data_IF_000770311401
#
_entry.id   IF_000770311401
#
_cell.length_a   1.000
_cell.length_b   1.000
_cell.length_c   1.000
_cell.angle_alpha   90.00
_cell.angle_beta   90.00
_cell.angle_gamma   90.00
#
_symmetry.space_group_name_H-M   'P 1'
#
loop_
_entity.id
_entity.type
_entity.pdbx_description
1 polymer ?
#
# COMPACT_ATOMS: atom_id res chain seq x y z
N UNK A 1 -6.55 -30.71 -7.23
CA UNK A 1 -5.65 -30.71 -7.27
C UNK A 1 -4.31 -29.92 -8.11
N UNK A 2 -4.91 -29.19 -8.63
CA UNK A 2 -4.18 -28.15 -9.84
C UNK A 2 -3.62 -26.87 -9.20
N UNK A 3 -4.51 -26.35 -8.10
CA UNK A 3 -4.33 -24.91 -7.63
C UNK A 3 -2.85 -24.89 -7.08
N UNK A 4 -2.87 -25.58 -6.24
CA UNK A 4 -1.35 -25.96 -4.83
C UNK A 4 -0.20 -25.92 -6.10
N UNK A 5 0.12 -26.75 -7.33
CA UNK A 5 1.08 -26.90 -7.80
C UNK A 5 1.71 -25.39 -8.52
N UNK A 6 0.16 -24.67 -8.85
CA UNK A 6 0.41 -23.59 -9.45
C UNK A 6 1.61 -22.31 -8.78
N UNK A 7 1.08 -22.02 -7.25
CA UNK A 7 1.62 -21.51 -6.23
C UNK A 7 3.10 -21.62 -6.10
N UNK A 8 3.20 -23.09 -5.50
CA UNK A 8 4.51 -23.88 -5.32
C UNK A 8 5.87 -23.61 -6.38
N UNK A 9 5.47 -23.73 -7.87
CA UNK A 9 6.09 -23.20 -9.17
C UNK A 9 6.36 -21.37 -9.26
N UNK A 10 5.56 -20.68 -8.97
CA UNK A 10 5.81 -19.15 -8.66
C UNK A 10 6.92 -19.28 -7.23
N UNK A 11 6.46 -19.42 -6.32
CA UNK A 11 7.37 -19.70 -4.97
C UNK A 11 8.61 -19.70 -5.37
N UNK A 12 8.80 -20.89 -6.12
CA UNK A 12 10.12 -21.55 -6.82
C UNK A 12 11.16 -20.78 -7.54
N UNK A 13 10.31 -20.16 -8.45
CA UNK A 13 11.00 -19.46 -9.55
C UNK A 13 11.44 -18.06 -8.66
N UNK A 14 10.54 -17.14 -7.88
CA UNK A 14 11.36 -16.42 -7.32
C UNK A 14 12.26 -16.70 -6.13
N UNK A 15 12.09 -17.57 -5.30
CA UNK A 15 13.10 -18.22 -4.72
C UNK A 15 14.64 -18.43 -5.40
N UNK A 16 14.67 -18.63 -6.62
CA UNK A 16 16.19 -18.71 -7.26
C UNK A 16 15.66 -17.32 -7.70
N UNK A 17 15.44 -16.29 -7.71
CA UNK A 17 15.36 -14.98 -8.13
C UNK A 17 15.50 -14.84 -9.77
N UNK A 18 14.65 -15.88 -10.37
CA UNK A 18 14.49 -15.27 -11.67
C UNK A 18 12.72 -14.53 -11.35
N UNK A 19 12.69 -13.56 -12.40
CA UNK A 19 12.05 -12.80 -12.56
C UNK A 19 10.45 -13.22 -12.87
N UNK A 20 9.44 -12.77 -12.02
CA UNK A 20 7.67 -13.17 -12.47
C UNK A 20 7.42 -12.37 -13.66
N UNK A 21 6.29 -13.26 -14.11
CA UNK A 21 5.85 -12.02 -15.47
C UNK A 21 4.24 -11.66 -14.97
N UNK A 22 4.02 -10.59 -15.64
CA UNK A 22 2.75 -9.81 -14.86
C UNK A 22 1.47 -10.90 -14.85
N UNK A 23 1.89 -11.71 -15.71
CA UNK A 23 0.80 -12.42 -15.17
C UNK A 23 0.63 -13.58 -13.85
N UNK A 24 1.77 -14.25 -13.54
CA UNK A 24 2.04 -14.34 -12.78
C UNK A 24 2.05 -13.47 -11.10
N UNK A 25 2.51 -12.87 -11.60
CA UNK A 25 2.00 -11.46 -9.91
C UNK A 25 0.80 -11.03 -10.04
N UNK A 26 -0.28 -11.04 -10.96
CA UNK A 26 -1.67 -10.92 -11.30
C UNK A 26 -2.10 -12.36 -10.58
N UNK A 27 -1.75 -13.96 -11.07
CA UNK A 27 -2.04 -14.86 -10.52
C UNK A 27 -2.15 -14.94 -8.31
N UNK A 28 -0.76 -14.47 -8.30
CA UNK A 28 -0.03 -14.44 -7.08
C UNK A 28 -1.59 -14.00 -6.37
N UNK A 29 -1.35 -12.36 -6.74
CA UNK A 29 -2.54 -11.57 -6.22
C UNK A 29 -3.63 -11.83 -6.42
N UNK A 30 -4.15 -12.37 -7.09
CA UNK A 30 -5.32 -12.68 -7.12
C UNK A 30 -5.80 -14.08 -6.26
N UNK A 31 -5.01 -15.22 -6.36
CA UNK A 31 -4.87 -16.03 -5.33
C UNK A 31 -5.14 -15.67 -3.86
N UNK A 32 -4.05 -14.61 -3.64
CA UNK A 32 -4.31 -13.80 -2.49
C UNK A 32 -5.74 -13.23 -1.98
N UNK A 33 -6.10 -12.60 -2.40
CA UNK A 33 -7.59 -11.93 -2.23
C UNK A 33 -8.87 -13.32 -2.59
N UNK A 34 -8.88 -14.11 -3.13
CA UNK A 34 -9.65 -15.43 -2.75
C UNK A 34 -9.16 -16.26 -2.08
N UNK A 35 -8.24 -15.90 -1.22
CA UNK A 35 -8.10 -16.95 -0.10
C UNK A 35 -7.74 -18.11 -0.62
N UNK A 36 -7.03 -18.17 -1.94
CA UNK A 36 -6.92 -20.00 -2.76
C UNK A 36 -5.58 -20.07 -2.17
N UNK A 37 -4.70 -19.60 -1.50
CA UNK A 37 -3.05 -20.33 -0.91
C UNK A 37 -3.03 -19.51 0.75
N UNK A 38 -2.32 -20.44 1.17
CA UNK A 38 -2.51 -20.59 2.63
C UNK A 38 -1.32 -19.31 2.81
N UNK A 39 -1.68 -18.73 4.27
CA UNK A 39 -0.72 -17.65 4.83
C UNK A 39 0.80 -17.80 4.91
N UNK A 40 1.06 -19.23 4.93
CA UNK A 40 2.65 -19.79 4.88
C UNK A 40 3.15 -19.54 3.34
N UNK A 41 2.33 -19.70 2.46
CA UNK A 41 2.58 -19.38 1.08
C UNK A 41 2.48 -18.22 1.21
N UNK A 42 1.89 -17.30 0.93
CA UNK A 42 1.93 -15.57 1.29
C UNK A 42 3.30 -15.23 1.53
N UNK A 43 3.27 -15.52 3.28
CA UNK A 43 4.83 -15.39 3.76
C UNK A 43 6.16 -15.82 2.66
N UNK A 44 6.14 -16.93 2.62
CA UNK A 44 7.16 -17.32 1.70
C UNK A 44 7.42 -16.57 0.44
N UNK A 45 6.36 -16.19 -0.04
CA UNK A 45 6.30 -15.11 -1.64
C UNK A 45 6.83 -14.12 -1.17
N UNK A 46 6.43 -13.44 0.44
CA UNK A 46 6.65 -11.80 0.32
C UNK A 46 8.70 -11.84 1.00
N UNK A 47 8.77 -13.07 1.69
CA UNK A 47 10.22 -13.55 2.06
C UNK A 47 11.13 -13.64 0.87
N UNK A 48 10.36 -14.41 -0.22
CA UNK A 48 11.36 -14.71 -1.66
C UNK A 48 11.66 -13.26 -2.01
N UNK A 49 10.76 -12.21 -2.40
CA UNK A 49 10.36 -11.07 -2.69
C UNK A 49 11.86 -10.26 -1.64
N UNK A 50 11.03 -10.20 -0.21
CA UNK A 50 12.20 -9.39 0.62
C UNK A 50 13.80 -9.86 -0.12
N UNK A 51 14.22 -10.97 0.05
CA UNK A 51 15.77 -11.54 -0.52
C UNK A 51 16.12 -11.06 -1.85
N UNK A 52 15.55 -11.42 -2.78
CA UNK A 52 15.33 -10.75 -4.31
C UNK A 52 15.36 -10.03 -4.80
N UNK A 53 14.78 -9.47 -4.40
CA UNK A 53 14.01 -7.79 -4.73
C UNK A 53 12.90 -8.12 -6.08
N UNK A 54 12.19 -6.65 -6.36
CA UNK A 54 11.75 -6.85 -7.39
C UNK A 54 12.15 -6.32 -8.51
N UNK A 55 12.25 -6.60 -10.09
CA UNK A 55 12.24 -5.68 -10.99
C UNK A 55 11.41 -4.29 -11.04
N UNK A 56 11.67 -3.40 -12.21
CA UNK A 56 10.48 -2.57 -12.00
C UNK A 56 9.73 -2.83 -12.57
N UNK A 57 9.60 -4.22 -13.72
CA UNK A 57 8.31 -4.75 -14.25
C UNK A 57 7.78 -5.54 -13.57
N UNK A 58 7.86 -6.46 -12.41
CA UNK A 58 7.49 -7.06 -11.35
C UNK A 58 6.94 -5.99 -10.51
N UNK A 59 7.47 -4.74 -9.59
CA UNK A 59 6.70 -3.87 -9.00
C UNK A 59 5.90 -3.25 -10.05
N UNK A 60 6.02 -2.60 -10.94
CA UNK A 60 4.72 -2.03 -11.71
C UNK A 60 3.52 -2.89 -11.93
N UNK A 61 3.56 -4.59 -12.33
CA UNK A 61 2.63 -5.36 -12.06
C UNK A 61 2.20 -5.58 -11.37
N UNK A 62 2.74 -5.43 -9.40
CA UNK A 62 2.20 -5.89 -8.14
C UNK A 62 1.42 -4.80 -7.71
N UNK A 63 2.25 -3.78 -8.33
CA UNK A 63 1.08 -2.61 -8.04
C UNK A 63 -0.03 -2.26 -8.84
N UNK A 64 -0.25 -2.52 -10.06
CA UNK A 64 -1.35 -2.59 -10.72
C UNK A 64 -2.28 -3.81 -10.26
N UNK A 65 -1.91 -4.59 -9.96
CA UNK A 65 -2.69 -5.70 -9.72
C UNK A 65 -3.13 -5.74 -8.33
N UNK A 66 -2.33 -5.04 -7.68
CA UNK A 66 -2.77 -4.39 -6.30
C UNK A 66 -3.92 -3.70 -6.26
N UNK A 67 -3.36 -2.61 -6.90
CA UNK A 67 -4.93 -1.29 -7.17
C UNK A 67 -6.10 -1.74 -7.51
N UNK A 68 -6.04 -2.69 -8.86
CA UNK A 68 -7.33 -3.65 -8.88
C UNK A 68 -7.83 -4.88 -8.21
N UNK A 69 -7.32 -4.89 -7.22
CA UNK A 69 -7.90 -5.98 -6.26
C UNK A 69 -9.00 -5.74 -6.07
N UNK A 70 -10.09 -4.44 -6.53
CA UNK A 70 -10.95 -4.07 -5.66
C UNK A 70 -11.51 -2.79 -6.62
N UNK A 71 -11.96 -1.97 -5.60
CA UNK A 71 -12.84 -0.67 -6.35
C UNK A 71 -11.61 -0.40 -6.67
N UNK A 72 -11.74 0.75 -7.63
CA UNK A 72 -10.58 1.57 -8.70
C UNK A 72 -11.66 3.00 -8.44
N UNK A 73 -11.68 4.04 -7.93
CA UNK A 73 -12.44 5.36 -8.00
C UNK A 73 -12.28 5.94 -9.08
N UNK A 74 -13.12 6.88 -10.26
CA UNK A 74 -12.86 7.21 -10.89
C UNK A 74 -13.62 8.75 -10.46
N UNK A 75 -12.90 9.98 -10.74
CA UNK A 75 -13.52 11.15 -10.33
C UNK A 75 -13.55 11.99 -11.67
N UNK A 76 -14.75 12.87 -11.62
CA UNK A 76 -14.62 13.93 -12.81
C UNK A 76 -14.02 15.45 -11.85
N UNK A 77 -12.57 15.29 -11.33
CA UNK A 77 -12.50 16.30 -10.40
C UNK A 77 -10.83 15.97 -10.27
N UNK A 78 -9.61 16.52 -9.86
CA UNK A 78 -8.68 15.93 -9.83
C UNK A 78 -8.43 16.26 -8.22
N UNK A 79 -7.83 14.63 -8.09
CA UNK A 79 -7.91 14.46 -6.46
C UNK A 79 -6.33 14.52 -6.15
N UNK A 80 -5.76 14.99 -5.22
CA UNK A 80 -4.46 15.00 -4.72
C UNK A 80 -4.08 14.74 -3.10
N UNK A 81 -2.71 13.67 -3.24
CA UNK A 81 -2.87 12.88 -2.10
C UNK A 81 -1.39 13.21 -1.25
N UNK A 82 -1.09 12.90 -0.43
CA UNK A 82 0.66 12.41 0.49
C UNK A 82 0.56 11.56 1.15
N UNK A 83 1.42 10.77 0.78
CA UNK A 83 1.92 9.44 1.56
C UNK A 83 3.46 9.51 2.38
N UNK A 84 3.16 9.08 3.10
CA UNK A 84 4.63 8.74 4.68
C UNK A 84 5.15 7.21 4.21
N UNK A 85 6.23 6.86 4.24
CA UNK A 85 7.14 6.05 4.40
C UNK A 85 6.60 5.39 5.38
N UNK A 86 6.09 5.76 6.70
CA UNK A 86 6.39 5.25 8.05
C UNK A 86 7.20 5.15 8.88
N UNK A 87 7.11 4.32 10.02
CA UNK A 87 8.83 4.15 11.11
C UNK A 87 8.85 5.25 12.01
N UNK A 88 8.29 6.30 11.48
CA UNK A 88 8.41 7.43 12.62
C UNK A 88 7.15 8.35 13.47
N UNK A 89 5.83 7.94 12.93
CA UNK A 89 4.82 8.17 12.55
C UNK A 89 4.40 9.38 12.31
N UNK A 90 3.70 9.15 11.01
CA UNK A 90 2.81 10.41 10.25
C UNK A 90 1.70 11.28 11.21
N UNK A 91 2.38 12.55 11.69
CA UNK A 91 1.27 13.22 12.15
C UNK A 91 0.76 14.14 11.53
N UNK A 92 1.37 14.75 10.53
CA UNK A 92 0.82 15.72 9.34
C UNK A 92 0.19 15.42 8.45
N UNK A 93 -0.27 14.10 8.26
CA UNK A 93 -1.59 13.89 7.59
C UNK A 93 -2.89 14.45 7.98
N UNK A 94 -2.80 14.49 9.75
CA UNK A 94 -3.66 14.44 10.25
C UNK A 94 -4.37 15.64 10.08
N UNK A 95 -3.62 16.86 10.74
CA UNK A 95 -4.05 18.48 10.09
C UNK A 95 -4.30 18.84 8.39
N UNK A 96 -2.59 18.32 7.79
CA UNK A 96 -3.13 18.38 6.63
C UNK A 96 -4.18 17.86 5.66
N UNK A 97 -4.65 17.03 6.01
CA UNK A 97 -5.62 16.81 4.72
C UNK A 97 -7.17 17.68 4.60
N UNK A 98 -7.51 17.94 5.87
CA UNK A 98 -8.30 19.09 5.93
C UNK A 98 -8.04 20.29 5.72
N UNK A 99 -7.29 20.74 6.23
CA UNK A 99 -6.77 22.07 5.67
C UNK A 99 -6.50 22.17 4.22
N UNK A 100 -5.95 20.91 3.31
CA UNK A 100 -5.88 21.14 1.54
C UNK A 100 -7.57 21.42 1.68
N UNK A 101 -8.05 20.38 2.16
CA UNK A 101 -9.69 20.51 1.91
C UNK A 101 -10.47 21.63 1.91
N UNK A 102 -10.11 22.28 2.87
CA UNK A 102 -10.66 23.52 3.14
C UNK A 102 -10.54 24.83 2.40
N UNK A 103 -9.06 24.13 1.70
CA UNK A 103 -8.87 25.14 0.22
C UNK A 103 -9.19 24.88 -0.92
N UNK A 104 -9.92 23.78 -1.14
CA UNK A 104 -10.83 23.19 -2.29
C UNK A 104 -9.90 22.14 -3.05
N UNK A 105 -8.98 21.74 -2.11
CA UNK A 105 -8.31 20.57 -2.77
C UNK A 105 -9.26 19.03 -2.43
N UNK A 106 -9.37 18.33 -3.44
CA UNK A 106 -10.22 16.87 -2.71
C UNK A 106 -8.85 16.13 -2.51
N UNK A 107 -8.95 15.64 -1.31
CA UNK A 107 -8.00 14.26 -0.43
C UNK A 107 -8.51 12.83 -0.52
N UNK A 108 -8.56 12.45 -1.29
CA UNK A 108 -8.78 10.78 -1.15
C UNK A 108 -7.97 9.82 -0.22
N UNK A 109 -7.41 10.08 1.14
CA UNK A 109 -6.29 9.77 1.36
C UNK A 109 -6.64 8.48 2.07
N UNK A 110 -6.23 7.07 1.62
CA UNK A 110 -5.90 5.70 2.03
C UNK A 110 -4.50 5.70 2.76
N UNK A 111 -4.43 5.24 4.22
CA UNK A 111 -3.81 5.07 4.88
C UNK A 111 -3.72 3.96 5.48
N UNK A 112 -2.70 3.38 6.18
CA UNK A 112 -2.39 2.59 6.91
C UNK A 112 -2.29 2.15 8.25
N UNK A 113 -1.89 1.33 9.12
CA UNK A 113 -1.80 1.49 10.74
C UNK A 113 -0.74 0.81 10.69
N UNK A 114 0.55 1.13 11.44
CA UNK A 114 1.50 0.95 12.58
C UNK A 114 1.57 -0.56 11.79
N UNK A 115 3.41 -0.02 11.05
CA UNK A 115 4.06 -1.73 11.53
C UNK A 115 5.35 -1.41 12.70
N UNK A 116 5.93 -2.55 13.07
CA UNK A 116 6.42 -2.38 14.42
C UNK A 116 6.66 -1.62 14.98
N UNK A 117 7.36 -0.70 15.64
CA UNK A 117 6.91 0.32 17.35
C UNK A 117 6.11 1.60 16.93
N UNK A 118 5.79 1.47 15.91
CA UNK A 118 5.29 3.00 16.00
C UNK A 118 3.52 3.09 15.35
N UNK A 119 2.98 3.56 15.88
CA UNK A 119 1.60 3.78 15.67
C UNK A 119 1.07 4.15 14.28
N UNK A 120 0.39 3.66 13.02
CA UNK A 120 -0.15 4.54 12.12
C UNK A 120 -0.90 5.69 12.40
N UNK A 121 -1.15 6.05 11.22
CA UNK A 121 -1.99 7.36 11.01
C UNK A 121 -3.62 6.99 11.20
N UNK A 122 -4.00 5.74 11.00
CA UNK A 122 -5.61 4.91 11.63
C UNK A 122 -5.24 5.09 12.80
N UNK A 123 -4.29 4.08 13.55
CA UNK A 123 -4.12 4.34 14.85
C UNK A 123 -4.78 5.52 15.50
N UNK A 124 -3.58 6.59 15.40
CA UNK A 124 -4.04 7.67 16.22
C UNK A 124 -5.50 8.21 16.14
N UNK A 125 -5.95 8.06 14.38
CA UNK A 125 -7.45 8.29 14.80
C UNK A 125 -9.07 7.57 15.21
N UNK A 126 -8.38 6.19 15.23
CA UNK A 126 -9.09 5.50 16.05
C UNK A 126 -9.03 6.00 17.90
N UNK A 127 -8.21 6.72 17.92
CA UNK A 127 -7.87 7.13 19.33
C UNK A 127 -9.01 8.31 19.49
N UNK A 128 -9.88 9.45 18.83
CA UNK A 128 -10.91 10.26 18.65
C UNK A 128 -11.90 9.06 18.37
N UNK A 129 -12.85 9.14 19.88
CA UNK A 129 -13.96 8.99 20.34
C UNK A 129 -15.55 8.65 18.77
N UNK A 130 -15.54 7.73 18.75
CA UNK A 130 -16.47 7.26 17.47
C UNK A 130 -15.90 7.92 16.16
N UNK A 131 -14.72 8.23 15.94
CA UNK A 131 -13.83 8.19 14.42
C UNK A 131 -13.67 6.97 13.58
N UNK A 132 -14.26 6.55 12.69
CA UNK A 132 -14.22 5.53 12.08
C UNK A 132 -13.12 5.32 10.92
N UNK A 133 -12.39 4.35 10.59
CA UNK A 133 -11.33 4.46 9.42
C UNK A 133 -12.06 3.28 8.32
N UNK A 134 -12.84 2.15 8.91
CA UNK A 134 -13.20 1.53 7.62
C UNK A 134 -14.86 2.18 7.38
N UNK A 135 -14.83 2.23 5.78
CA UNK A 135 -15.72 3.43 5.48
C UNK A 135 -16.27 2.76 4.34
N UNK A 136 -17.17 2.31 3.78
CA UNK A 136 -17.89 2.08 2.59
C UNK A 136 -17.45 2.67 1.22
N UNK A 137 -17.61 2.30 0.18
CA UNK A 137 -17.44 2.57 -1.35
C UNK A 137 -17.81 4.05 -1.24
N UNK A 138 -19.75 4.14 -0.71
CA UNK A 138 -20.58 5.00 -0.62
C UNK A 138 -20.10 6.08 0.01
N UNK A 139 -19.80 5.65 1.64
CA UNK A 139 -19.26 6.89 2.47
C UNK A 139 -18.15 7.70 2.00
N UNK A 140 -16.90 6.70 1.58
CA UNK A 140 -16.03 7.52 1.06
C UNK A 140 -16.27 8.62 0.34
N UNK A 141 -17.28 7.95 -0.67
CA UNK A 141 -17.51 8.88 -1.62
C UNK A 141 -18.74 9.88 -1.30
N UNK A 142 -19.60 10.03 -0.19
CA UNK A 142 -19.79 11.16 0.45
C UNK A 142 -18.79 11.94 1.08
N UNK A 143 -18.08 11.91 1.86
CA UNK A 143 -16.89 12.55 2.16
C UNK A 143 -16.21 13.26 1.75
N UNK A 144 -15.80 12.82 0.13
CA UNK A 144 -15.06 13.66 -0.85
C UNK A 144 -16.21 14.35 -1.44
N UNK A 145 -17.50 14.38 -1.85
CA UNK A 145 -18.05 15.27 -2.60
C UNK A 145 -18.50 16.59 -1.71
N UNK A 146 -19.16 15.61 -0.13
CA UNK A 146 -19.21 16.89 0.71
C UNK A 146 -18.50 17.63 1.37
N UNK A 147 -17.21 16.78 1.97
CA UNK A 147 -16.23 17.47 3.13
C UNK A 147 -15.13 17.33 1.88
N UNK A 148 -14.77 17.59 0.95
CA UNK A 148 -13.81 17.25 0.36
C UNK A 148 -12.31 16.27 0.30
N UNK A 149 -12.24 15.37 1.58
CA UNK A 149 -11.55 14.64 2.08
C UNK A 149 -11.96 13.44 3.18
N UNK A 150 -11.40 12.80 3.09
CA UNK A 150 -11.45 11.36 3.81
C UNK A 150 -9.76 10.88 4.39
N UNK A 151 -10.05 10.26 5.74
CA UNK A 151 -8.68 9.65 6.00
C UNK A 151 -9.29 7.96 6.50
N UNK A 152 -9.04 7.02 5.12
CA UNK A 152 -9.67 5.89 5.68
C UNK A 152 -8.31 4.59 5.73
N UNK A 153 -9.06 3.33 5.76
CA UNK A 153 -8.46 2.17 5.94
C UNK A 153 -8.53 1.64 4.62
N UNK A 154 -8.00 0.81 3.62
CA UNK A 154 -8.10 -0.14 2.97
C UNK A 154 -8.87 -1.45 3.08
N UNK A 155 -10.08 -1.86 2.52
CA UNK A 155 -11.00 -2.53 2.93
C UNK A 155 -11.19 -3.94 1.76
N UNK A 156 -12.38 -4.89 2.22
CA UNK A 156 -12.46 -6.44 1.72
C UNK A 156 -13.16 -5.82 0.32
N UNK A 157 -13.15 -4.36 -0.18
CA UNK A 157 -13.68 -3.64 -1.16
C UNK A 157 -12.90 -2.74 -2.18
N UNK A 158 -11.99 -2.56 -1.42
CA UNK A 158 -10.87 -0.82 -1.66
C UNK A 158 -9.79 -1.40 -1.52
N UNK A 159 -8.49 -2.20 -2.27
CA UNK A 159 -7.02 -2.53 -1.85
C UNK A 159 -7.09 -3.70 -1.32
N UNK A 160 -7.95 -4.42 -1.83
CA UNK A 160 -7.93 -6.07 -0.59
C UNK A 160 -6.76 -6.44 -0.74
N UNK A 161 -6.25 -6.54 -2.01
CA UNK A 161 -4.78 -7.27 -1.87
C UNK A 161 -3.67 -6.79 -1.30
N UNK A 162 -3.42 -5.43 -1.18
CA UNK A 162 -2.31 -5.05 -0.05
C UNK A 162 -3.14 -5.19 1.45
N UNK A 163 -4.59 -4.70 1.84
CA UNK A 163 -5.04 -4.89 2.95
C UNK A 163 -3.90 -6.62 3.42
N UNK A 164 -4.30 -7.78 2.76
CA UNK A 164 -4.08 -8.56 3.23
C UNK A 164 -2.44 -9.22 3.47
N UNK A 165 -1.63 -8.75 2.12
CA UNK A 165 -0.36 -8.97 2.04
C UNK A 165 0.41 -7.90 3.24
N UNK A 166 -0.45 -6.50 3.68
CA UNK A 166 0.43 -6.06 4.91
C UNK A 166 0.38 -6.74 5.93
N UNK A 167 -0.62 -6.91 6.28
CA UNK A 167 -0.96 -7.76 7.69
C UNK A 167 -0.17 -9.06 7.48
N UNK A 168 0.58 -9.59 6.33
CA UNK A 168 1.55 -10.50 6.83
C UNK A 168 3.22 -10.03 6.61
N UNK A 169 3.33 -8.75 6.23
CA UNK A 169 4.65 -8.18 6.15
C UNK A 169 4.75 -7.93 7.31
N UNK A 170 3.89 -7.68 8.30
CA UNK A 170 4.66 -7.28 9.89
C UNK A 170 4.93 -8.46 10.48
N UNK A 171 4.03 -9.76 10.09
CA UNK A 171 4.51 -10.80 10.95
C UNK A 171 5.46 -11.27 10.42
N UNK A 172 6.35 -11.31 9.07
CA UNK A 172 7.29 -11.85 8.20
C UNK A 172 8.01 -11.26 8.05
N UNK A 173 9.15 -10.03 8.79
CA UNK A 173 9.85 -9.22 8.81
C UNK A 173 10.60 -8.92 7.59
N UNK A 174 9.06 -8.74 6.67
CA UNK A 174 9.22 -8.26 5.26
C UNK A 174 8.61 -6.26 4.92
N UNK A 175 8.49 -5.74 6.30
CA UNK A 175 8.23 -4.72 6.30
C UNK A 175 8.94 -3.58 5.46
N UNK A 176 10.21 -3.68 5.60
CA UNK A 176 11.48 -3.04 4.89
C UNK A 176 11.97 -3.04 3.39
N UNK A 177 10.89 -4.01 2.69
CA UNK A 177 11.50 -4.33 1.86
C UNK A 177 10.85 -3.32 0.59
N UNK A 178 11.59 -2.53 0.21
CA UNK A 178 11.50 -1.79 -0.94
C UNK A 178 10.23 -1.76 -1.91
N UNK A 179 10.10 -2.97 -3.23
CA UNK A 179 9.62 -2.62 -3.89
C UNK A 179 8.15 -3.63 -3.58
N UNK A 180 8.00 -3.95 -2.33
CA UNK A 180 6.91 -4.49 -1.57
C UNK A 180 5.86 -2.79 -0.44
N UNK A 181 6.88 -1.86 -0.37
CA UNK A 181 6.50 -0.57 0.50
C UNK A 181 6.08 0.44 -0.90
N UNK A 182 6.81 0.10 -1.88
CA UNK A 182 6.57 0.81 -3.54
C UNK A 182 5.13 0.36 -4.16
N UNK A 183 4.91 -0.97 -3.99
CA UNK A 183 3.62 -1.46 -4.63
C UNK A 183 2.48 -0.74 -3.13
N UNK A 184 2.65 -1.36 -2.04
CA UNK A 184 1.85 -0.61 -1.23
C UNK A 184 1.09 0.17 -1.08
N UNK A 185 1.97 1.24 -1.50
CA UNK A 185 1.75 2.91 -1.52
C UNK A 185 1.25 3.37 -2.64
N UNK A 186 1.85 2.87 -3.80
CA UNK A 186 1.32 3.33 -5.37
C UNK A 186 -0.32 2.90 -5.42
N UNK A 187 -0.19 1.53 -4.79
CA UNK A 187 -1.76 0.76 -5.41
C UNK A 187 -2.76 1.48 -4.91
N UNK A 188 -2.99 2.05 -3.41
CA UNK A 188 -3.32 2.96 -3.07
C UNK A 188 -3.80 4.10 -3.51
N UNK A 189 -2.70 4.87 -4.26
CA UNK A 189 -3.19 5.89 -4.56
C UNK A 189 -4.07 5.67 -6.19
N UNK A 190 -3.37 4.70 -6.92
CA UNK A 190 -3.93 4.51 -8.26
C UNK A 190 -5.39 3.77 -7.64
N UNK A 191 -5.46 3.17 -6.82
CA UNK A 191 -6.94 2.91 -6.29
C UNK A 191 -7.70 4.27 -6.21
N UNK A 192 -7.20 5.12 -5.64
CA UNK A 192 -8.12 6.37 -4.95
C UNK A 192 -8.15 7.42 -6.12
N UNK A 193 -7.65 7.00 -7.09
CA UNK A 193 -7.55 7.76 -8.61
C UNK A 193 -6.69 9.26 -8.46
N UNK A 194 -5.93 9.08 -7.38
CA UNK A 194 -4.81 10.27 -7.03
C UNK A 194 -3.84 10.95 -8.66
N UNK A 195 -4.03 11.81 -8.92
CA UNK A 195 -3.10 12.31 -9.90
C UNK A 195 -1.84 12.87 -9.54
N UNK A 196 -2.18 13.50 -8.61
CA UNK A 196 -1.12 14.00 -8.04
C UNK A 196 -0.34 14.22 -6.28
N UNK A 197 0.76 13.61 -6.58
CA UNK A 197 1.06 12.96 -4.75
C UNK A 197 2.60 13.65 -4.72
N UNK A 198 2.15 13.86 -3.36
CA UNK A 198 3.56 14.21 -2.10
C UNK A 198 3.94 13.17 -1.35
N UNK A 199 5.55 12.50 -1.70
CA UNK A 199 6.14 11.87 -0.49
C UNK A 199 6.95 12.45 0.11
N UNK A 200 6.62 11.81 1.52
CA UNK A 200 6.49 12.43 2.44
C UNK A 200 8.16 10.92 3.25
N UNK A 201 9.21 11.51 2.66
CA UNK A 201 10.36 10.21 2.82
C UNK A 201 10.91 10.35 4.50
N UNK A 202 10.55 9.79 5.56
CA UNK A 202 10.70 9.55 7.19
C UNK A 202 12.45 9.20 6.74
N UNK A 203 13.25 9.92 7.72
CA UNK A 203 14.17 9.86 7.89
C UNK A 203 14.83 9.77 9.56
N UNK A 204 15.82 8.51 10.11
CA UNK A 204 16.35 9.11 11.11
C UNK A 204 16.20 7.45 11.58
N UNK A 205 16.75 7.21 13.12
CA UNK A 205 17.22 5.93 13.30
C UNK A 205 15.86 5.00 13.06
N UNK A 206 14.78 5.51 13.59
CA UNK A 206 13.80 4.64 13.87
C UNK A 206 12.45 4.47 12.49
N UNK A 207 13.54 5.18 11.28
CA UNK A 207 12.42 5.05 10.20
C UNK A 207 13.18 3.90 9.37
N UNK A 208 12.26 3.61 8.25
CA UNK A 208 12.86 2.29 6.62
C UNK A 208 14.19 3.27 6.28
N UNK A 209 14.72 4.43 6.82
CA UNK A 209 15.80 4.84 5.87
C UNK A 209 16.27 5.51 7.07
N UNK A 210 17.50 5.34 7.27
CA UNK A 210 18.38 5.77 8.94
C UNK A 210 19.11 7.14 7.96
N UNK A 211 19.61 6.89 6.68
CA UNK A 211 20.71 8.21 6.21
C UNK A 211 20.05 9.03 4.73
N UNK A 212 20.23 9.91 4.90
CA UNK A 212 19.98 10.59 3.52
C UNK A 212 20.05 10.19 1.97
N UNK A 213 21.30 9.63 1.96
CA UNK A 213 21.57 8.36 0.72
C UNK A 213 20.41 7.38 0.81
N UNK A 214 20.44 6.50 1.43
CA UNK A 214 18.88 5.67 1.23
C UNK A 214 17.65 6.01 1.26
N UNK A 215 17.88 7.39 1.81
CA UNK A 215 16.35 7.51 1.09
C UNK A 215 15.84 8.27 0.15
N UNK A 216 17.54 8.90 0.23
CA UNK A 216 17.09 9.59 -1.96
C UNK A 216 17.22 8.30 -2.48
N UNK A 217 17.70 7.29 -2.75
CA UNK A 217 17.71 6.07 -3.48
C UNK A 217 16.27 5.56 -3.42
N UNK A 218 15.35 5.80 -2.51
CA UNK A 218 14.12 4.92 -2.19
C UNK A 218 13.37 6.26 -3.36
N UNK A 219 13.68 7.64 -3.05
CA UNK A 219 13.37 8.47 -4.05
C UNK A 219 12.58 8.18 -4.94
N UNK A 220 13.86 7.97 -5.67
CA UNK A 220 14.39 7.97 -7.09
C UNK A 220 13.79 6.56 -7.77
N UNK A 221 13.54 5.44 -6.70
CA UNK A 221 12.64 4.27 -6.88
C UNK A 221 11.25 5.23 -7.30
N UNK A 222 10.37 5.49 -6.04
CA UNK A 222 9.17 5.70 -5.98
C UNK A 222 8.98 7.22 -7.23
N UNK A 223 9.73 8.24 -7.43
CA UNK A 223 9.15 8.49 -8.77
C UNK A 223 9.12 8.23 -10.00
N UNK A 224 9.85 6.85 -9.99
CA UNK A 224 10.46 6.42 -11.20
C UNK A 224 9.02 5.21 -12.06
N UNK A 225 7.63 5.12 -11.02
CA UNK A 225 6.96 3.86 -11.14
C UNK A 225 5.92 5.23 -11.19
#
# INVERSE_FOLDING_TARGET
MSRNSDIVALLAKKRRGKELTDSEIDDFVMMTVKNAIDGSQIGAMLMAIAIRGLSKQETASLTKSMAHSGHVFKWDFEVCDKHSTGGVGDKISIPLAPALAALGVKVPMLSGRGLDLTGGTLDKLESIPGFRVNLSIEELTACINECGVFIASPTNNLCTADKVLYSFRDVTATADCDGLIVGSILSKKAATGVKHMVLDIKIGEVSQHSTIEEASAFAYKMVRF
#
